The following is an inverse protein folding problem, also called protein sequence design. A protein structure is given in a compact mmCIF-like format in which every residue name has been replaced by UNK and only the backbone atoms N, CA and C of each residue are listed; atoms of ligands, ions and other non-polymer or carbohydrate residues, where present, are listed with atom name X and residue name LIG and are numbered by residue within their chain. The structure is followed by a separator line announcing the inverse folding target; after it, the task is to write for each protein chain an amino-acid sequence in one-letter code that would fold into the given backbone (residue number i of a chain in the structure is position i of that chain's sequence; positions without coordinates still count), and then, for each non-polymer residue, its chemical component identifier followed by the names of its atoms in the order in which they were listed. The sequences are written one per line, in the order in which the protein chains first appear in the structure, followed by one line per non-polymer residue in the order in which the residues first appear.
data_IF_177471325233
#
_entry.id   IF_177471325233
#
_cell.length_a   1.000
_cell.length_b   1.000
_cell.length_c   1.000
_cell.angle_alpha   90.00
_cell.angle_beta   90.00
_cell.angle_gamma   90.00
#
_symmetry.space_group_name_H-M   'P 1'
#
loop_
_entity.id
_entity.type
_entity.pdbx_description
1 polymer ?
#
# COMPACT_ATOMS: atom_id res chain seq x y z
N UNK A 1 -12.51 -20.74 5.82
CA UNK A 1 -11.65 -20.17 5.00
C UNK A 1 -11.02 -21.27 3.64
N UNK A 2 -11.81 -21.79 2.87
CA UNK A 2 -10.79 -22.88 2.24
C UNK A 2 -9.38 -21.86 1.96
N UNK A 3 -8.03 -22.95 1.57
CA UNK A 3 -7.18 -21.83 0.97
C UNK A 3 -7.35 -21.35 0.05
N UNK A 4 -7.96 -21.55 -1.19
CA UNK A 4 -8.09 -20.94 -2.57
C UNK A 4 -8.71 -19.44 -2.12
N UNK A 5 -9.88 -20.05 -1.33
CA UNK A 5 -10.77 -18.23 -0.84
C UNK A 5 -9.57 -17.38 -0.22
N UNK A 6 -8.76 -17.80 0.45
CA UNK A 6 -7.84 -16.90 1.41
C UNK A 6 -7.24 -16.40 0.59
N UNK A 7 -6.41 -17.12 -0.58
CA UNK A 7 -5.38 -16.58 -1.35
C UNK A 7 -6.53 -16.08 -2.50
N UNK A 8 -7.06 -15.48 -2.57
CA UNK A 8 -8.05 -14.44 -3.81
C UNK A 8 -8.33 -13.43 -2.67
N UNK A 9 -8.89 -13.61 -1.28
CA UNK A 9 -9.66 -12.41 -0.85
C UNK A 9 -7.93 -11.51 -0.71
N UNK A 10 -7.13 -12.14 -0.01
CA UNK A 10 -5.56 -11.94 -0.11
C UNK A 10 -5.02 -10.75 -1.31
N UNK A 11 -5.32 -11.37 -2.42
CA UNK A 11 -4.93 -11.25 -3.91
C UNK A 11 -5.68 -9.56 -3.80
N UNK A 12 -7.28 -10.00 -3.58
CA UNK A 12 -7.92 -8.49 -3.74
C UNK A 12 -7.79 -7.14 -2.98
N UNK A 13 -7.50 -7.82 -1.70
CA UNK A 13 -6.64 -6.34 -0.68
C UNK A 13 -5.73 -6.05 -0.84
N UNK A 14 -4.50 -6.56 -1.65
CA UNK A 14 -3.50 -5.95 -1.88
C UNK A 14 -3.66 -5.03 -3.48
N UNK A 15 -4.39 -5.55 -4.32
CA UNK A 15 -4.89 -5.04 -5.65
C UNK A 15 -5.34 -3.63 -5.33
N UNK A 16 -6.17 -3.75 -3.94
CA UNK A 16 -7.32 -2.64 -3.75
C UNK A 16 -6.03 -1.21 -2.86
N UNK A 17 -5.26 -2.16 -1.90
CA UNK A 17 -4.09 -1.23 -1.21
C UNK A 17 -3.11 -0.45 -2.34
N UNK A 18 -2.46 -1.04 -3.75
CA UNK A 18 -2.26 -0.72 -5.08
C UNK A 18 -2.95 0.61 -5.77
N UNK A 19 -4.07 0.14 -6.01
CA UNK A 19 -4.80 1.13 -6.73
C UNK A 19 -4.94 2.71 -5.49
N UNK A 20 -5.04 2.41 -4.44
CA UNK A 20 -4.83 4.24 -3.91
C UNK A 20 -3.44 4.33 -3.51
N UNK A 21 -2.51 3.42 -3.70
CA UNK A 21 -1.24 4.37 -3.98
C UNK A 21 -1.21 4.77 -5.00
N UNK A 22 -1.87 4.22 -6.24
CA UNK A 22 -1.94 4.96 -7.34
C UNK A 22 -2.29 6.43 -7.13
N UNK A 23 -3.50 6.17 -6.56
CA UNK A 23 -4.94 7.32 -6.81
C UNK A 23 -3.22 8.56 -5.71
N UNK A 24 -2.75 8.22 -5.17
CA UNK A 24 -2.25 9.24 -4.01
C UNK A 24 -0.77 9.99 -5.08
N UNK A 25 0.00 8.81 -5.08
CA UNK A 25 0.76 9.53 -6.99
C UNK A 25 0.46 10.27 -7.79
N UNK A 26 -0.78 10.10 -8.05
CA UNK A 26 -1.42 10.85 -9.45
C UNK A 26 -1.44 11.99 -9.02
N UNK A 27 -2.06 11.96 -7.40
CA UNK A 27 -2.65 13.70 -6.87
C UNK A 27 -1.01 14.61 -6.69
N UNK A 28 0.24 13.83 -6.78
CA UNK A 28 1.48 14.50 -6.31
C UNK A 28 2.03 14.78 -7.52
N UNK A 29 1.61 14.36 -8.65
CA UNK A 29 2.36 14.78 -10.03
C UNK A 29 3.45 13.71 -10.18
N UNK A 30 3.47 12.40 -8.94
CA UNK A 30 4.68 11.89 -9.36
C UNK A 30 4.72 11.21 -11.50
N UNK A 31 5.90 10.88 -11.65
CA UNK A 31 6.07 10.54 -12.42
C UNK A 31 7.01 9.32 -12.82
N UNK A 32 7.27 7.97 -12.88
CA UNK A 32 8.06 6.46 -12.62
C UNK A 32 8.68 6.91 -13.21
N UNK A 33 10.17 6.82 -13.04
CA UNK A 33 11.65 6.96 -13.09
C UNK A 33 12.03 8.63 -13.82
N UNK A 34 11.17 9.62 -12.99
CA UNK A 34 11.63 10.93 -13.31
C UNK A 34 12.41 11.52 -12.05
N UNK A 35 13.55 11.07 -11.59
CA UNK A 35 14.16 11.90 -10.55
C UNK A 35 13.74 13.25 -10.80
N UNK A 36 14.00 13.76 -11.35
CA UNK A 36 13.84 15.38 -11.36
C UNK A 36 12.32 15.68 -11.13
N UNK A 37 11.32 15.39 -11.25
CA UNK A 37 10.04 15.64 -10.86
C UNK A 37 9.88 15.36 -9.44
N UNK A 38 10.47 13.95 -9.27
CA UNK A 38 10.69 13.45 -7.26
C UNK A 38 11.25 14.34 -6.49
N UNK A 39 12.54 15.12 -6.89
CA UNK A 39 12.95 15.71 -6.71
C UNK A 39 12.17 17.38 -6.12
N UNK A 40 11.58 17.64 -7.57
CA UNK A 40 10.81 18.84 -7.11
C UNK A 40 9.55 18.52 -6.13
N UNK A 41 8.76 17.12 -6.11
CA UNK A 41 7.88 16.98 -5.19
C UNK A 41 7.95 16.74 -3.91
N UNK A 42 9.13 16.62 -3.74
CA UNK A 42 9.89 16.24 -2.13
C UNK A 42 9.90 17.68 -2.00
N UNK A 43 11.03 18.24 -2.60
CA UNK A 43 11.41 19.87 -1.52
C UNK A 43 10.13 20.32 -1.91
N UNK A 44 9.11 20.58 -2.44
CA UNK A 44 8.03 21.53 -2.32
C UNK A 44 6.78 21.30 -1.30
N UNK A 45 6.52 19.47 -1.28
CA UNK A 45 5.88 19.19 0.07
C UNK A 45 6.18 17.85 0.47
N UNK A 46 7.73 18.26 1.19
CA UNK A 46 7.85 17.11 1.70
C UNK A 46 7.57 16.42 3.39
N UNK A 47 5.96 17.42 3.52
CA UNK A 47 5.66 16.82 4.65
C UNK A 47 4.53 15.76 4.35
N UNK A 48 4.08 15.92 3.35
CA UNK A 48 2.86 15.58 2.45
C UNK A 48 3.47 14.09 2.04
N UNK A 49 4.65 13.99 1.71
CA UNK A 49 5.51 12.90 0.76
C UNK A 49 5.49 12.01 2.29
N UNK A 50 6.00 12.37 3.44
CA UNK A 50 6.51 11.46 4.68
C UNK A 50 4.45 11.30 4.90
N UNK A 51 3.44 12.15 5.07
CA UNK A 51 2.84 11.87 5.36
C UNK A 51 1.99 10.29 4.27
N UNK A 52 1.69 10.43 3.31
CA UNK A 52 1.77 9.20 2.23
C UNK A 52 2.48 8.16 2.39
N UNK A 53 4.13 8.18 2.81
CA UNK A 53 4.56 6.83 2.95
C UNK A 53 3.93 6.51 4.54
N UNK A 54 4.03 6.76 5.67
CA UNK A 54 3.85 6.58 6.66
C UNK A 54 1.68 5.76 6.52
N UNK A 55 1.40 6.23 5.95
CA UNK A 55 -0.39 5.44 5.26
C UNK A 55 -0.04 4.45 4.42
N UNK A 56 1.06 4.26 3.62
CA UNK A 56 0.76 2.86 2.90
C UNK A 56 1.76 2.11 4.17
N UNK A 57 2.51 2.24 5.05
CA UNK A 57 3.46 1.60 5.81
C UNK A 57 2.24 1.03 6.85
N UNK A 58 1.38 1.99 7.36
CA UNK A 58 0.51 1.36 8.07
C UNK A 58 -0.77 0.50 7.50
N UNK A 59 -0.97 0.90 6.18
CA UNK A 59 -2.06 -0.36 5.61
C UNK A 59 -1.62 -1.53 4.64
N UNK A 60 -0.41 -1.68 4.74
CA UNK A 60 0.74 -2.89 4.35
C UNK A 60 0.61 -4.11 5.80
N UNK A 61 0.91 -2.97 6.97
CA UNK A 61 0.89 -3.63 8.12
C UNK A 61 -0.11 -4.26 8.40
N UNK A 62 -1.55 -3.81 8.42
CA UNK A 62 -2.75 -4.06 8.57
C UNK A 62 -2.98 -5.33 8.00
N UNK A 63 -3.03 -4.93 6.68
CA UNK A 63 -3.24 -6.50 5.93
C UNK A 63 -2.13 -7.57 6.52
N UNK A 64 -1.27 -7.62 6.74
CA UNK A 64 0.01 -8.61 7.00
C UNK A 64 -0.56 -9.02 8.37
N UNK A 65 -0.82 -8.48 9.32
CA UNK A 65 -1.20 -8.72 10.59
C UNK A 65 -2.77 -9.26 10.26
N UNK A 66 -3.71 -8.85 9.91
CA UNK A 66 -5.19 -9.72 9.25
C UNK A 66 -4.80 -10.91 8.42
N UNK A 67 -3.71 -11.30 7.52
CA UNK A 67 -3.33 -12.54 7.09
C UNK A 67 -2.74 -13.22 8.46
N UNK A 68 -1.97 -13.13 9.36
CA UNK A 68 -1.38 -13.92 10.44
C UNK A 68 -2.42 -14.41 11.04
N UNK A 69 -3.50 -13.55 11.20
CA UNK A 69 -4.77 -13.99 12.19
C UNK A 69 -5.33 -15.25 11.36
N UNK A 70 -5.43 -14.60 10.55
CA UNK A 70 -6.45 -15.90 9.87
C UNK A 70 -5.50 -16.86 9.40
N UNK A 71 -3.79 -17.39 9.03
CA UNK A 71 -3.47 -18.15 8.76
C UNK A 71 -3.45 -18.41 10.50
N UNK A 72 -3.22 -18.36 11.38
CA UNK A 72 -2.94 -18.84 12.90
C UNK A 72 -4.82 -19.63 13.30
N UNK A 73 -5.56 -19.55 12.82
CA UNK A 73 -7.29 -19.88 12.81
C UNK A 73 -7.15 -21.07 11.95
N UNK A 74 -6.38 -21.45 10.73
CA UNK A 74 -6.28 -21.89 9.50
C UNK A 74 -5.38 -23.45 10.49
N UNK A 75 -4.25 -22.79 10.76
CA UNK A 75 -3.27 -23.87 11.21
C UNK A 75 -2.81 -24.08 12.75
N UNK A 76 -3.37 -23.54 13.76
CA UNK A 76 -3.24 -23.88 14.74
C UNK A 76 -5.39 -23.87 15.42
#
# INVERSE_FOLDING_TARGET
MKQPDFAKWYFYQLLKDYEGEQLYLNELGYVYGNEEKTNEIVKNNPGYVVKIFEEKMVNELKIRTRMMKILRKIYV
#
